data_IF_922198959087
#
_entry.id   IF_922198959087
#
_cell.length_a   1.000
_cell.length_b   1.000
_cell.length_c   1.000
_cell.angle_alpha   90.00
_cell.angle_beta   90.00
_cell.angle_gamma   90.00
#
_symmetry.space_group_name_H-M   'P 1'
#
loop_
_entity.id
_entity.type
_entity.pdbx_description
1 polymer ?
#
# COMPACT_ATOMS: atom_id res chain seq x y z
N UNK A 1 12.98 -28.50 -41.23
CA UNK A 1 12.15 -28.69 -42.62
C UNK A 1 11.28 -27.85 -43.03
N UNK A 2 11.69 -26.66 -43.84
CA UNK A 2 11.10 -25.40 -44.12
C UNK A 2 10.32 -25.84 -45.19
N UNK A 3 8.79 -25.78 -45.18
CA UNK A 3 7.79 -25.61 -46.57
C UNK A 3 6.71 -24.74 -46.22
N UNK A 4 6.81 -24.37 -47.94
CA UNK A 4 6.54 -23.01 -48.32
C UNK A 4 5.41 -22.48 -48.30
N UNK A 5 4.64 -21.61 -47.85
CA UNK A 5 3.57 -19.94 -48.66
C UNK A 5 3.15 -20.52 -50.16
N UNK A 6 2.12 -20.47 -50.63
CA UNK A 6 1.05 -19.29 -50.71
C UNK A 6 -0.27 -19.87 -50.88
N UNK A 7 -1.48 -18.96 -50.79
CA UNK A 7 -2.07 -18.30 -51.81
C UNK A 7 -3.70 -17.49 -51.36
N UNK A 8 -3.72 -16.41 -51.09
CA UNK A 8 -4.72 -15.13 -51.13
C UNK A 8 -6.51 -15.97 -51.54
N UNK A 9 -7.40 -15.15 -50.95
CA UNK A 9 -8.64 -14.79 -51.90
C UNK A 9 -8.50 -12.94 -51.08
N UNK A 10 -8.79 -12.49 -52.41
CA UNK A 10 -9.27 -11.02 -52.79
C UNK A 10 -10.41 -11.47 -52.49
N UNK A 11 -11.28 -10.41 -51.71
CA UNK A 11 -11.72 -8.69 -51.36
C UNK A 11 -13.04 -8.28 -51.25
N UNK A 12 -13.11 -7.03 -50.57
CA UNK A 12 -14.27 -6.46 -50.37
C UNK A 12 -13.62 -5.08 -49.83
N UNK A 13 -13.80 -4.00 -50.92
CA UNK A 13 -13.84 -2.26 -50.27
C UNK A 13 -15.30 -1.94 -50.12
N UNK A 14 -15.45 -1.40 -49.01
CA UNK A 14 -16.46 -0.66 -49.43
C UNK A 14 -15.90 0.71 -48.36
N UNK A 15 -15.60 1.86 -48.86
CA UNK A 15 -15.41 3.16 -48.28
C UNK A 15 -17.06 3.32 -47.53
N UNK A 16 -16.53 4.65 -46.58
CA UNK A 16 -17.71 5.80 -46.10
C UNK A 16 -16.78 6.17 -45.33
N UNK A 17 -16.12 7.10 -45.20
CA UNK A 17 -16.41 8.72 -45.22
C UNK A 17 -17.10 8.77 -43.91
N UNK A 18 -15.98 9.61 -42.72
CA UNK A 18 -15.43 10.89 -42.98
C UNK A 18 -16.03 11.46 -41.56
N UNK A 19 -15.28 11.16 -40.80
CA UNK A 19 -15.62 12.64 -39.12
C UNK A 19 -14.26 12.34 -38.50
N UNK A 20 -13.69 13.09 -38.66
CA UNK A 20 -12.75 13.82 -37.65
C UNK A 20 -12.30 13.45 -36.90
N UNK A 21 -11.14 13.15 -36.46
CA UNK A 21 -9.95 13.77 -35.12
C UNK A 21 -10.44 14.49 -33.72
N UNK A 22 -10.41 14.08 -32.31
CA UNK A 22 -10.02 15.13 -31.75
C UNK A 22 -8.07 14.65 -31.82
N UNK A 23 -7.94 16.15 -31.30
CA UNK A 23 -6.61 16.32 -30.68
C UNK A 23 -6.63 16.21 -29.72
N UNK A 24 -5.18 15.71 -28.89
CA UNK A 24 -4.39 16.16 -28.23
C UNK A 24 -4.85 16.40 -26.75
N UNK A 25 -4.99 15.64 -26.08
CA UNK A 25 -5.02 15.53 -24.41
C UNK A 25 -3.65 14.82 -24.12
N UNK A 26 -2.39 15.40 -23.70
CA UNK A 26 -1.58 14.87 -22.45
C UNK A 26 -0.87 14.02 -22.24
N UNK A 27 0.28 13.35 -22.05
CA UNK A 27 0.59 12.43 -21.66
C UNK A 27 0.13 12.44 -19.96
N UNK A 28 -0.68 12.29 -19.40
CA UNK A 28 -1.12 12.40 -18.10
C UNK A 28 0.80 11.78 -16.98
N UNK A 29 1.96 12.59 -17.43
CA UNK A 29 2.56 13.11 -15.99
C UNK A 29 1.70 13.28 -15.08
N UNK A 30 1.38 11.81 -14.56
CA UNK A 30 1.17 11.52 -13.21
C UNK A 30 2.67 11.45 -12.48
N UNK A 31 3.69 12.41 -12.51
CA UNK A 31 4.40 12.74 -11.42
C UNK A 31 3.70 12.82 -10.16
N UNK A 32 3.32 11.83 -9.11
CA UNK A 32 2.96 11.88 -8.08
C UNK A 32 4.12 10.75 -7.11
N UNK A 33 5.19 11.18 -7.73
CA UNK A 33 5.86 10.89 -6.91
C UNK A 33 5.91 12.50 -5.81
N UNK A 34 4.68 12.18 -4.73
CA UNK A 34 4.63 12.62 -3.76
C UNK A 34 4.96 12.03 -2.54
N UNK A 35 6.84 11.80 -2.63
CA UNK A 35 7.52 11.32 -1.74
C UNK A 35 7.39 12.28 -0.44
N UNK A 36 6.17 12.77 0.22
CA UNK A 36 5.31 13.28 1.17
C UNK A 36 6.42 12.59 2.40
N UNK A 37 6.99 14.03 2.80
CA UNK A 37 7.38 13.64 4.30
C UNK A 37 5.65 12.69 4.70
N UNK A 38 6.48 11.18 4.66
CA UNK A 38 5.11 10.34 4.89
C UNK A 38 5.20 10.31 5.99
N UNK A 39 4.75 10.87 7.64
CA UNK A 39 4.50 10.92 8.83
C UNK A 39 3.07 9.90 8.38
N UNK A 40 3.12 9.00 9.22
CA UNK A 40 2.14 7.72 8.95
C UNK A 40 1.05 8.71 9.81
N UNK A 41 0.10 8.21 8.83
CA UNK A 41 -1.32 8.84 8.75
C UNK A 41 -2.20 7.92 9.51
N UNK A 42 -2.27 8.15 11.28
CA UNK A 42 -3.51 7.24 11.64
C UNK A 42 -4.79 8.03 11.67
N UNK A 43 -4.97 9.11 11.06
CA UNK A 43 -6.25 9.65 10.95
C UNK A 43 -7.13 9.44 9.86
N UNK A 44 -6.69 8.77 8.99
CA UNK A 44 -6.77 8.23 7.74
C UNK A 44 -8.03 6.82 8.26
N UNK A 45 -7.05 5.78 8.83
CA UNK A 45 -7.76 4.70 9.68
C UNK A 45 -8.87 4.83 10.26
N UNK A 46 -8.42 5.98 11.47
CA UNK A 46 -9.83 6.72 12.47
C UNK A 46 -10.87 7.17 11.34
N UNK A 47 -10.51 7.69 10.28
CA UNK A 47 -12.46 7.98 9.12
C UNK A 47 -12.56 7.41 8.89
N UNK A 48 -11.65 6.02 8.39
CA UNK A 48 -12.22 5.11 7.70
C UNK A 48 -13.17 3.88 8.85
N UNK A 49 -12.88 3.73 9.60
CA UNK A 49 -13.39 3.00 10.64
C UNK A 49 -14.79 3.82 10.72
N UNK A 50 -14.51 5.29 11.24
CA UNK A 50 -15.93 6.01 11.70
C UNK A 50 -17.22 5.80 10.35
N UNK A 51 -16.31 5.73 8.88
CA UNK A 51 -17.52 5.85 7.72
C UNK A 51 -17.95 4.20 7.76
N UNK A 52 -17.46 3.49 8.48
CA UNK A 52 -17.87 1.74 8.14
C UNK A 52 -16.79 1.27 7.10
N UNK A 53 -16.19 1.96 6.83
CA UNK A 53 -15.59 1.54 5.38
C UNK A 53 -13.86 0.88 6.00
N UNK A 54 -14.48 -0.09 6.52
CA UNK A 54 -13.46 -1.46 7.22
C UNK A 54 -12.61 -1.80 6.57
N UNK A 55 -12.26 -2.25 4.94
CA UNK A 55 -11.25 -2.42 4.09
C UNK A 55 -10.52 -1.37 3.88
N UNK A 56 -11.12 -0.24 3.89
CA UNK A 56 -10.10 1.34 3.74
C UNK A 56 -9.57 1.23 5.53
N UNK A 57 -10.30 1.04 6.08
CA UNK A 57 -9.15 1.51 7.62
C UNK A 57 -7.77 0.15 7.45
N UNK A 58 -8.19 -0.74 7.21
CA UNK A 58 -7.43 -2.14 7.10
C UNK A 58 -6.16 -1.41 6.41
N UNK A 59 -6.81 -1.11 4.83
CA UNK A 59 -5.24 -0.38 3.91
C UNK A 59 -4.29 0.55 4.39
N UNK A 60 -5.18 1.78 5.12
CA UNK A 60 -4.54 2.75 5.78
C UNK A 60 -3.65 2.39 7.09
N UNK A 61 -4.19 1.05 7.92
CA UNK A 61 -3.31 0.88 8.75
C UNK A 61 -2.17 0.24 8.63
N UNK A 62 -2.05 -0.70 7.29
CA UNK A 62 -0.75 -1.30 7.52
C UNK A 62 -0.02 -0.07 6.51
N UNK A 63 -0.83 0.42 5.67
CA UNK A 63 0.27 1.44 5.02
C UNK A 63 1.01 2.80 6.32
N UNK A 64 -0.18 3.02 7.36
CA UNK A 64 0.85 3.94 8.41
C UNK A 64 1.61 3.21 9.22
N UNK A 65 1.71 1.81 9.55
CA UNK A 65 2.98 0.90 9.90
C UNK A 65 4.03 1.41 9.09
N UNK A 66 3.73 1.14 7.65
CA UNK A 66 4.85 0.92 6.94
C UNK A 66 5.98 2.41 6.99
N UNK A 67 5.10 3.14 7.25
CA UNK A 67 5.45 4.78 6.79
C UNK A 67 6.30 5.33 8.49
N UNK A 68 5.65 4.17 9.62
CA UNK A 68 6.21 4.92 11.14
C UNK A 68 6.70 3.87 11.75
N UNK A 69 7.05 2.49 11.03
CA UNK A 69 8.28 1.86 11.45
C UNK A 69 9.67 2.21 11.13
N UNK A 70 10.83 2.33 12.07
CA UNK A 70 12.46 2.97 11.28
C UNK A 70 12.61 1.86 10.72
N UNK A 71 12.32 0.91 9.86
CA UNK A 71 12.81 0.02 8.89
C UNK A 71 13.33 0.70 7.64
N UNK A 72 14.47 -0.01 7.23
CA UNK A 72 15.22 0.33 5.74
C UNK A 72 14.16 0.35 4.33
N UNK A 73 13.34 1.93 3.95
CA UNK A 73 12.92 1.45 2.72
C UNK A 73 13.79 1.11 1.45
N UNK A 74 12.41 0.51 0.94
CA UNK A 74 12.83 -0.38 -0.27
C UNK A 74 11.45 -1.09 -0.67
N UNK A 75 11.84 -1.10 -1.93
CA UNK A 75 11.12 -2.42 -2.83
C UNK A 75 10.98 -3.62 -1.76
N UNK A 76 9.64 -3.83 -1.54
CA UNK A 76 10.10 -5.29 -0.82
C UNK A 76 8.18 -5.59 -0.74
N UNK A 77 8.03 -6.44 -1.13
CA UNK A 77 6.76 -7.59 -0.76
C UNK A 77 5.98 -7.17 0.78
N UNK A 78 4.72 -7.45 1.22
CA UNK A 78 4.76 -7.40 2.77
C UNK A 78 5.55 -8.11 3.55
N UNK A 79 5.45 -9.41 3.40
CA UNK A 79 6.29 -10.47 3.83
C UNK A 79 7.94 -10.09 3.95
N UNK A 80 8.54 -9.98 3.03
CA UNK A 80 9.81 -9.07 2.80
C UNK A 80 9.99 -8.18 4.08
N UNK A 81 9.00 -6.86 4.10
CA UNK A 81 9.35 -5.80 4.72
C UNK A 81 8.84 -6.14 6.20
N UNK A 82 8.32 -7.12 6.36
CA UNK A 82 8.24 -7.79 7.68
C UNK A 82 9.41 -8.99 8.53
N UNK A 83 10.13 -8.84 7.20
CA UNK A 83 11.36 -10.30 7.59
C UNK A 83 12.43 -8.93 7.92
N UNK A 84 12.62 -8.20 7.34
CA UNK A 84 13.30 -6.91 6.83
C UNK A 84 13.33 -6.29 8.36
N UNK A 85 12.06 -6.00 9.39
CA UNK A 85 11.72 -5.39 10.44
C UNK A 85 12.28 -6.28 11.50
N UNK A 86 11.53 -7.59 11.13
CA UNK A 86 12.29 -8.18 12.03
C UNK A 86 14.01 -8.38 12.39
N UNK A 87 14.90 -8.23 11.31
CA UNK A 87 16.24 -7.70 11.67
C UNK A 87 16.82 -6.45 11.98
N UNK A 88 15.81 -5.76 11.57
CA UNK A 88 15.77 -4.36 12.35
C UNK A 88 16.07 -3.35 13.71
N UNK A 89 15.60 -4.59 14.69
CA UNK A 89 15.44 -4.39 15.65
C UNK A 89 14.81 -4.01 16.56
N UNK A 90 13.26 -3.62 15.94
CA UNK A 90 11.92 -4.10 16.79
C UNK A 90 11.46 -4.35 17.89
N UNK A 91 10.75 -4.03 18.71
CA UNK A 91 10.41 -4.31 19.73
C UNK A 91 9.78 -5.84 19.33
N UNK A 92 9.51 -6.65 19.95
CA UNK A 92 8.50 -7.97 20.09
C UNK A 92 7.05 -7.58 19.56
N UNK A 93 6.26 -6.46 20.67
CA UNK A 93 5.28 -5.73 20.60
C UNK A 93 4.51 -5.16 18.90
N UNK A 94 6.30 -4.35 18.73
CA UNK A 94 5.70 -3.67 16.96
C UNK A 94 5.90 -5.04 15.72
N UNK A 95 6.42 -5.96 16.08
CA UNK A 95 6.95 -6.74 15.05
C UNK A 95 5.45 -8.04 15.32
N UNK A 96 5.13 -7.92 16.37
CA UNK A 96 3.69 -8.39 16.04
C UNK A 96 2.35 -7.74 15.93
N UNK A 97 2.23 -6.58 15.87
CA UNK A 97 1.19 -5.41 15.53
C UNK A 97 1.80 -5.89 13.90
N UNK A 98 2.62 -5.73 13.02
CA UNK A 98 3.21 -5.45 11.99
C UNK A 98 2.57 -6.93 11.33
N UNK A 99 2.74 -8.09 11.83
CA UNK A 99 2.61 -9.11 11.22
C UNK A 99 1.01 -9.37 11.34
N UNK A 100 0.82 -8.85 12.15
CA UNK A 100 -0.67 -9.16 12.48
C UNK A 100 -1.81 -8.30 11.58
N UNK A 101 -1.02 -6.88 11.01
CA UNK A 101 -1.88 -6.06 10.44
C UNK A 101 -1.17 -6.37 8.48
N UNK A 102 -0.15 -6.95 8.66
CA UNK A 102 0.02 -7.67 7.27
C UNK A 102 -0.94 -9.05 6.58
N UNK A 103 -1.39 -9.36 7.96
CA UNK A 103 -2.23 -10.71 7.83
C UNK A 103 -3.80 -10.31 7.06
N UNK A 104 -4.45 -9.20 8.39
CA UNK A 104 -5.41 -8.12 7.72
C UNK A 104 -5.78 -7.76 6.12
N UNK A 105 -4.27 -7.09 5.91
CA UNK A 105 -4.16 -6.34 5.07
C UNK A 105 -4.18 -7.64 3.70
N UNK A 106 -3.31 -8.66 3.76
CA UNK A 106 -3.26 -9.50 2.42
C UNK A 106 -4.80 -10.35 2.40
N UNK A 107 -5.22 -10.70 3.57
CA UNK A 107 -6.99 -10.94 3.08
C UNK A 107 -7.73 -9.94 2.58
N UNK A 108 -7.40 -8.59 3.10
CA UNK A 108 -8.23 -7.43 1.92
C UNK A 108 -8.10 -7.56 0.62
N UNK A 109 -6.98 -7.58 0.75
CA UNK A 109 -5.94 -7.01 -0.95
C UNK A 109 -5.98 -8.18 -2.20
N UNK A 110 -5.87 -9.47 -1.20
CA UNK A 110 -5.71 -10.59 -1.93
C UNK A 110 -6.24 -11.85 -1.90
N UNK A 111 -7.59 -11.74 -1.01
CA UNK A 111 -8.27 -12.62 -0.60
C UNK A 111 -9.95 -12.48 -1.27
N UNK A 112 -9.63 -11.11 -1.09
CA UNK A 112 -11.44 -10.01 -1.36
C UNK A 112 -11.93 -10.09 -0.05
N UNK A 113 -11.21 -10.42 1.19
CA UNK A 113 -12.45 -10.84 2.21
C UNK A 113 -12.95 -9.60 2.63
N UNK A 114 -13.66 -9.07 2.85
CA UNK A 114 -14.39 -8.19 3.50
C UNK A 114 -14.02 -7.89 5.22
N UNK A 115 -13.33 -7.40 6.19
CA UNK A 115 -13.58 -7.22 7.12
C UNK A 115 -14.51 -6.93 8.02
N UNK A 116 -14.62 -7.35 9.08
CA UNK A 116 -15.50 -6.83 9.99
C UNK A 116 -14.93 -5.38 10.92
N UNK A 117 -16.36 -4.22 11.82
CA UNK A 117 -15.61 -3.65 12.09
C UNK A 117 -14.53 -3.63 13.27
N UNK A 118 -15.11 -4.82 14.16
CA UNK A 118 -14.04 -5.75 15.28
C UNK A 118 -12.65 -5.83 14.93
N UNK A 119 -12.44 -6.25 13.34
CA UNK A 119 -11.04 -6.58 12.96
C UNK A 119 -10.46 -5.00 12.07
N UNK A 120 -11.41 -4.04 12.10
CA UNK A 120 -10.56 -2.75 11.13
C UNK A 120 -10.74 -2.21 12.70
N UNK A 121 -10.92 -2.30 13.90
CA UNK A 121 -10.71 -1.50 15.18
C UNK A 121 -9.58 -2.12 15.73
N UNK A 122 -9.41 -3.55 15.49
CA UNK A 122 -8.58 -4.13 16.25
C UNK A 122 -7.06 -3.55 15.36
N UNK A 123 -7.13 -3.33 14.37
CA UNK A 123 -5.57 -3.06 13.32
C UNK A 123 -5.55 -1.29 13.77
N UNK A 124 -6.67 -0.48 13.89
CA UNK A 124 -6.10 1.02 14.70
C UNK A 124 -5.46 0.77 15.83
N UNK A 125 -5.78 -0.35 16.89
CA UNK A 125 -5.77 -0.31 17.99
C UNK A 125 -3.87 -1.14 18.20
N UNK A 126 -3.75 -1.62 17.00
CA UNK A 126 -2.33 -2.82 16.56
C UNK A 126 -1.16 -1.02 15.99
N UNK A 127 -1.91 -0.34 15.34
CA UNK A 127 -1.05 0.49 14.70
C UNK A 127 -0.80 1.60 15.23
N UNK A 128 -1.86 1.56 16.28
CA UNK A 128 -1.28 2.82 17.44
C UNK A 128 -0.91 2.81 18.44
N UNK A 129 -0.66 1.02 19.43
CA UNK A 129 0.93 0.57 20.04
C UNK A 129 1.99 0.69 19.59
N UNK A 130 2.07 0.13 18.61
CA UNK A 130 3.35 -0.39 17.95
C UNK A 130 4.00 1.19 17.22
N UNK A 131 3.06 2.41 17.05
CA UNK A 131 3.84 3.61 16.64
C UNK A 131 4.34 4.62 18.19
N UNK A 132 3.55 4.01 19.10
CA UNK A 132 3.36 5.04 19.92
C UNK A 132 4.64 4.42 20.99
N UNK A 133 5.28 2.98 20.62
CA UNK A 133 6.22 2.18 21.21
C UNK A 133 7.99 2.94 20.88
N UNK A 134 7.39 3.42 19.29
CA UNK A 134 8.47 4.11 18.45
C UNK A 134 8.86 5.46 19.35
N UNK A 135 8.21 6.06 20.15
CA UNK A 135 8.21 7.79 19.95
C UNK A 135 8.82 7.41 21.70
N UNK A 136 8.89 6.52 22.25
CA UNK A 136 9.33 6.65 23.88
C UNK A 136 11.01 6.10 23.63
N UNK A 137 11.78 6.20 22.44
CA UNK A 137 12.80 5.99 22.98
C UNK A 137 13.99 6.87 22.65
N UNK A 138 13.55 8.50 22.82
CA UNK A 138 14.39 9.56 22.07
C UNK A 138 14.76 10.34 23.59
N UNK A 139 14.02 10.13 24.66
CA UNK A 139 14.61 11.16 25.49
C UNK A 139 14.74 10.97 27.11
N UNK A 140 16.14 10.81 27.17
CA UNK A 140 16.86 11.19 28.45
C UNK A 140 18.46 10.97 28.40
N UNK A 141 19.12 11.61 27.55
CA UNK A 141 20.59 11.46 27.44
C UNK A 141 20.83 12.58 27.32
N UNK A 142 20.66 14.03 28.64
CA UNK A 142 22.01 14.97 28.50
C UNK A 142 20.66 15.85 29.65
N UNK A 143 21.16 16.20 30.84
CA UNK A 143 21.33 17.32 30.95
C UNK A 143 22.08 16.82 32.96
N UNK A 144 23.57 16.76 32.57
CA UNK A 144 24.61 16.98 33.79
C UNK A 144 25.45 17.88 33.21
N UNK A 145 25.32 19.26 33.92
CA UNK A 145 26.24 20.35 34.40
C UNK A 145 25.74 20.84 35.54
#
# INVERSE_FOLDING_TARGET
MIMRRRRTSEGTVASGDDSEQPTGATPVSGDTSEESDRSPDITAVRDALSAGAYSRAVLSGYAALRQGLAVAEGPATHWEFYRMAADSGLSEAQLDALREVTEAFERVSFAGEAPDEETAATVLERVRAALDEGDSGVEAAGADD
#
